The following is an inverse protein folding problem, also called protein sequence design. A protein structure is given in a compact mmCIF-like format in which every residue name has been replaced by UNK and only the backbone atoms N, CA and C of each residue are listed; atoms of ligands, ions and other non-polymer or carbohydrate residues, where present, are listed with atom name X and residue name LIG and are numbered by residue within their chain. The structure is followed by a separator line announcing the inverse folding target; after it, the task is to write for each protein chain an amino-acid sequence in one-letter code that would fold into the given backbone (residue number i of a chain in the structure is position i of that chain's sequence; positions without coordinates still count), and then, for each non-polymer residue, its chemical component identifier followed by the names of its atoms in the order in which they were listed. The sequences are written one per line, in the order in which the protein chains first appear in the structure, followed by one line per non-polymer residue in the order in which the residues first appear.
data_IF_179703174205
#
_entry.id   IF_179703174205
#
_cell.length_a   1.000
_cell.length_b   1.000
_cell.length_c   1.000
_cell.angle_alpha   90.00
_cell.angle_beta   90.00
_cell.angle_gamma   90.00
#
_symmetry.space_group_name_H-M   'P 1'
#
loop_
_entity.id
_entity.type
_entity.pdbx_description
1 polymer ?
#
# COMPACT_ATOMS: atom_id res chain seq x y z
N UNK A 1 60.00 8.40 -34.24
CA UNK A 1 59.25 8.13 -32.69
C UNK A 1 58.58 9.72 -32.36
N UNK A 2 58.53 10.76 -33.29
CA UNK A 2 57.33 12.10 -33.32
C UNK A 2 56.13 11.83 -33.28
N UNK A 3 55.92 11.12 -34.21
CA UNK A 3 54.16 10.85 -34.85
C UNK A 3 54.09 10.07 -32.94
N UNK A 4 54.23 9.20 -32.46
CA UNK A 4 53.31 8.87 -31.30
C UNK A 4 53.63 9.93 -30.21
N UNK A 5 54.47 10.82 -30.11
CA UNK A 5 53.84 11.81 -29.05
C UNK A 5 53.10 12.70 -29.71
N UNK A 6 52.87 13.17 -30.95
CA UNK A 6 52.27 14.37 -31.42
C UNK A 6 50.73 13.48 -31.20
N UNK A 7 50.54 12.23 -31.63
CA UNK A 7 48.78 11.48 -31.11
C UNK A 7 48.71 11.73 -30.15
N UNK A 8 49.49 10.95 -28.90
CA UNK A 8 49.04 10.93 -27.85
C UNK A 8 48.17 11.51 -27.09
N UNK A 9 48.17 13.07 -26.79
CA UNK A 9 47.61 13.92 -26.26
C UNK A 9 46.02 14.01 -27.16
N UNK A 10 45.79 14.14 -28.17
CA UNK A 10 44.70 14.01 -28.65
C UNK A 10 44.00 12.77 -28.48
N UNK A 11 44.66 11.95 -28.70
CA UNK A 11 44.26 10.13 -28.05
C UNK A 11 44.06 9.98 -26.34
N UNK A 12 44.84 10.57 -25.79
CA UNK A 12 44.25 10.97 -24.52
C UNK A 12 42.80 11.47 -23.92
N UNK A 13 42.56 12.72 -24.78
CA UNK A 13 41.59 13.23 -24.86
C UNK A 13 40.39 12.84 -25.45
N UNK A 14 40.52 12.36 -26.63
CA UNK A 14 38.94 11.43 -26.91
C UNK A 14 38.95 10.38 -26.37
N UNK A 15 40.19 9.64 -25.38
CA UNK A 15 39.44 8.49 -24.46
C UNK A 15 38.93 9.25 -23.65
N UNK A 16 39.83 10.25 -22.72
CA UNK A 16 38.77 10.48 -21.34
C UNK A 16 37.08 11.28 -21.80
N UNK A 17 37.08 11.74 -23.12
CA UNK A 17 35.45 11.96 -23.56
C UNK A 17 34.79 10.76 -23.78
N UNK A 18 35.14 9.91 -24.30
CA UNK A 18 34.52 8.69 -24.40
C UNK A 18 34.07 7.45 -22.97
N UNK A 19 35.49 7.67 -22.03
CA UNK A 19 35.24 7.35 -20.98
C UNK A 19 34.01 8.13 -20.19
N UNK A 20 34.08 9.70 -20.12
CA UNK A 20 33.27 10.22 -19.64
C UNK A 20 31.42 10.24 -20.17
N UNK A 21 30.87 9.97 -21.21
CA UNK A 21 30.04 9.48 -22.14
C UNK A 21 29.66 8.69 -21.17
N UNK A 22 30.42 7.29 -21.47
CA UNK A 22 30.46 6.19 -20.91
C UNK A 22 29.56 6.41 -19.64
N UNK A 23 30.41 6.77 -18.76
CA UNK A 23 30.03 6.91 -17.51
C UNK A 23 28.63 8.36 -16.93
N UNK A 24 28.52 8.95 -17.66
CA UNK A 24 27.33 9.79 -17.84
C UNK A 24 25.61 8.87 -18.41
N UNK A 25 26.15 7.87 -19.39
CA UNK A 25 25.42 6.99 -20.10
C UNK A 25 24.97 6.01 -18.36
N UNK A 26 25.88 5.78 -18.29
CA UNK A 26 25.94 4.23 -17.02
C UNK A 26 24.47 5.10 -15.96
N UNK A 27 25.47 5.99 -15.28
CA UNK A 27 24.79 7.51 -13.94
C UNK A 27 23.26 7.37 -14.82
N UNK A 28 22.98 8.33 -16.04
CA UNK A 28 21.69 7.82 -16.33
C UNK A 28 21.12 7.28 -16.14
N UNK A 29 21.33 5.89 -16.74
CA UNK A 29 20.13 4.51 -16.62
C UNK A 29 20.44 4.14 -14.89
N UNK A 30 21.06 4.27 -14.14
CA UNK A 30 20.87 3.73 -12.64
C UNK A 30 20.04 4.92 -12.04
N UNK A 31 19.97 6.27 -12.49
CA UNK A 31 18.71 7.41 -12.06
C UNK A 31 17.44 7.00 -12.61
N UNK A 32 17.17 6.85 -13.80
CA UNK A 32 16.41 6.18 -14.22
C UNK A 32 15.39 5.04 -13.50
N UNK A 33 16.57 3.64 -13.34
CA UNK A 33 16.10 2.76 -12.63
C UNK A 33 15.44 2.78 -11.40
N UNK A 34 16.35 4.13 -10.22
CA UNK A 34 16.15 4.44 -9.49
C UNK A 34 14.56 4.75 -9.31
N UNK A 35 14.85 6.31 -9.82
CA UNK A 35 12.96 6.68 -9.80
C UNK A 35 12.21 5.80 -10.20
N UNK A 36 11.96 4.92 -11.18
CA UNK A 36 11.16 4.18 -10.84
C UNK A 36 11.10 3.23 -9.89
N UNK A 37 12.21 2.40 -9.56
CA UNK A 37 11.80 2.16 -8.30
C UNK A 37 10.92 2.85 -6.95
N UNK A 38 11.79 3.90 -7.06
CA UNK A 38 11.00 4.77 -5.28
C UNK A 38 9.51 5.31 -6.09
N UNK A 39 9.28 5.45 -7.66
CA UNK A 39 7.52 5.98 -8.14
C UNK A 39 7.39 4.33 -7.78
N UNK A 40 7.17 3.01 -7.77
CA UNK A 40 6.76 1.97 -7.27
C UNK A 40 6.57 1.77 -5.60
N UNK A 41 7.60 2.11 -5.15
CA UNK A 41 7.30 1.90 -3.81
C UNK A 41 6.46 3.29 -3.11
N UNK A 42 6.70 4.00 -3.43
CA UNK A 42 5.60 5.59 -2.99
C UNK A 42 4.22 4.40 -3.56
N UNK A 43 3.70 4.63 -4.28
CA UNK A 43 2.78 4.00 -5.03
C UNK A 43 2.33 2.86 -4.09
N UNK A 44 2.93 1.94 -3.41
CA UNK A 44 2.69 0.44 -2.90
C UNK A 44 2.45 1.18 -1.29
N UNK A 45 3.08 2.23 -0.94
CA UNK A 45 3.60 2.72 0.65
C UNK A 45 1.95 3.36 0.40
N UNK A 46 1.53 4.44 -0.03
CA UNK A 46 0.62 5.32 -0.06
C UNK A 46 -0.49 4.44 -0.29
N UNK A 47 -1.30 3.50 -1.16
CA UNK A 47 -1.99 2.36 -0.70
C UNK A 47 -1.92 1.61 0.39
N UNK A 48 -1.16 1.12 0.96
CA UNK A 48 -0.90 0.76 2.25
C UNK A 48 -1.75 1.75 3.61
N UNK A 49 -0.80 3.12 3.45
CA UNK A 49 -1.08 4.35 4.28
C UNK A 49 -2.65 4.29 4.75
N UNK A 50 -2.92 4.58 3.26
CA UNK A 50 -5.07 4.68 2.78
C UNK A 50 -5.72 3.30 3.82
N UNK A 51 -5.11 2.34 3.67
CA UNK A 51 -5.88 1.01 3.82
C UNK A 51 -5.49 0.78 5.09
N UNK A 52 -4.31 0.86 5.92
CA UNK A 52 -4.26 0.74 7.49
C UNK A 52 -4.99 1.81 8.17
N UNK A 53 -5.26 3.27 7.50
CA UNK A 53 -6.26 4.41 7.61
C UNK A 53 -7.59 3.79 7.85
N UNK A 54 -7.96 3.19 6.31
CA UNK A 54 -9.36 2.87 6.37
C UNK A 54 -9.80 1.80 7.84
N UNK A 55 -9.00 0.86 7.91
CA UNK A 55 -9.13 -0.08 8.53
C UNK A 55 -9.13 0.23 10.41
N UNK A 56 -8.11 1.16 10.34
CA UNK A 56 -8.38 1.81 11.92
C UNK A 56 -9.72 2.90 11.89
N UNK A 57 -10.10 3.25 11.15
CA UNK A 57 -11.12 4.10 11.17
C UNK A 57 -12.45 3.22 11.26
N UNK A 58 -12.28 1.62 10.48
CA UNK A 58 -13.41 0.83 10.77
C UNK A 58 -13.30 -0.17 12.12
N UNK A 59 -11.95 0.14 12.72
CA UNK A 59 -11.85 -0.77 14.24
C UNK A 59 -13.36 -0.99 15.08
N UNK A 60 -14.32 0.36 14.84
CA UNK A 60 -15.26 0.30 16.55
C UNK A 60 -16.06 -0.65 15.24
N UNK A 61 -16.41 -1.16 14.36
CA UNK A 61 -17.24 -1.60 13.39
C UNK A 61 -17.08 -2.93 13.45
N UNK A 62 -18.04 -4.37 14.04
CA UNK A 62 -17.47 -5.24 13.57
C UNK A 62 -17.60 -5.78 12.38
N UNK A 63 -16.53 -6.24 11.72
CA UNK A 63 -16.93 -6.87 10.33
C UNK A 63 -16.55 -8.81 10.59
N UNK A 64 -16.30 -9.36 9.52
CA UNK A 64 -16.02 -10.72 9.81
C UNK A 64 -14.84 -10.82 9.79
N UNK A 65 -14.21 -12.13 10.54
CA UNK A 65 -12.83 -12.69 10.81
C UNK A 65 -12.70 -12.47 9.01
N UNK A 66 -12.99 -12.71 8.28
CA UNK A 66 -12.34 -13.31 6.87
C UNK A 66 -12.22 -11.73 5.86
N UNK A 67 -13.26 -10.76 6.05
CA UNK A 67 -12.98 -9.76 5.56
C UNK A 67 -11.62 -9.15 6.46
N UNK A 68 -11.90 -8.90 7.65
CA UNK A 68 -10.59 -8.40 8.25
C UNK A 68 -9.23 -8.80 7.73
N UNK A 69 -8.96 -10.49 7.94
CA UNK A 69 -7.80 -11.27 7.82
C UNK A 69 -7.51 -10.90 6.03
N UNK A 70 -8.70 -10.64 5.31
CA UNK A 70 -8.11 -10.75 4.01
C UNK A 70 -7.38 -9.41 3.87
N UNK A 71 -8.18 -8.11 4.59
CA UNK A 71 -7.62 -6.95 4.24
C UNK A 71 -5.52 -6.93 4.65
N UNK A 72 -5.46 -7.57 6.32
CA UNK A 72 -4.73 -7.77 6.98
C UNK A 72 -3.56 -7.89 6.02
N UNK A 73 -3.68 -9.28 5.24
CA UNK A 73 -3.24 -10.19 4.34
C UNK A 73 -2.67 -9.16 3.22
N UNK A 74 -3.52 -8.69 2.49
CA UNK A 74 -3.41 -7.31 1.57
C UNK A 74 -2.56 -6.38 2.04
N UNK A 75 -2.43 -5.68 3.37
CA UNK A 75 -1.18 -4.90 3.68
C UNK A 75 0.05 -5.57 4.11
N UNK A 76 -0.17 -7.20 4.16
CA UNK A 76 0.81 -7.57 4.44
C UNK A 76 1.87 -8.10 3.36
N UNK A 77 0.93 -8.24 1.86
CA UNK A 77 1.30 -8.57 0.43
C UNK A 77 2.01 -7.02 0.13
N UNK A 78 1.57 -5.76 0.66
CA UNK A 78 2.07 -4.87 -0.17
C UNK A 78 3.40 -4.95 0.85
N UNK A 79 3.58 -4.79 1.87
CA UNK A 79 4.64 -4.82 2.84
C UNK A 79 6.02 -6.08 2.03
N UNK A 80 5.50 -6.99 2.06
CA UNK A 80 6.61 -7.94 1.12
C UNK A 80 6.72 -7.17 -0.55
N UNK A 81 5.80 -6.74 -0.80
CA UNK A 81 5.91 -6.22 -2.09
C UNK A 81 7.37 -4.72 -1.82
N UNK A 82 6.81 -4.09 -1.36
CA UNK A 82 7.92 -2.79 -0.21
C UNK A 82 9.61 -3.54 -0.59
N UNK A 83 9.46 -4.43 0.38
CA UNK A 83 10.63 -5.49 0.40
C UNK A 83 11.29 -5.86 -0.64
N UNK A 84 10.75 -6.32 -1.64
CA UNK A 84 11.08 -6.95 -3.05
C UNK A 84 11.90 -5.65 -3.81
N UNK A 85 10.94 -4.93 -4.02
CA UNK A 85 11.66 -4.15 -4.49
C UNK A 85 12.85 -3.12 -4.17
N UNK A 86 13.07 -2.47 -2.93
CA UNK A 86 13.91 -2.43 -2.13
C UNK A 86 14.15 -2.75 -0.72
N UNK A 87 15.29 -3.96 -0.61
CA UNK A 87 15.46 -4.55 0.26
C UNK A 87 16.61 -4.37 1.25
N UNK A 88 16.53 -2.35 1.19
CA UNK A 88 17.61 -1.86 2.02
C UNK A 88 16.40 -0.77 2.33
N UNK A 89 15.10 -1.04 2.40
CA UNK A 89 13.75 -0.09 3.20
C UNK A 89 14.37 0.25 4.33
N UNK A 90 14.31 1.07 4.94
CA UNK A 90 14.72 1.21 6.50
C UNK A 90 13.24 0.68 7.08
N UNK A 91 13.69 -0.05 8.41
CA UNK A 91 12.60 -0.72 8.99
C UNK A 91 11.30 -1.84 8.64
N UNK A 92 12.03 -2.31 7.20
CA UNK A 92 10.98 -2.82 6.31
C UNK A 92 10.89 -4.13 6.98
N UNK A 93 11.44 -4.59 7.68
CA UNK A 93 11.92 -6.17 8.45
C UNK A 93 11.08 -6.24 9.54
N UNK A 94 11.00 -5.06 10.35
CA UNK A 94 9.75 -4.91 11.54
C UNK A 94 7.83 -4.55 11.05
N UNK A 95 8.08 -3.92 10.08
CA UNK A 95 7.02 -3.47 9.55
C UNK A 95 6.23 -5.21 9.11
N UNK A 96 7.07 -5.82 7.83
CA UNK A 96 6.52 -6.84 7.58
C UNK A 96 6.11 -8.16 8.62
N UNK A 97 6.91 -8.39 10.10
CA UNK A 97 6.99 -8.80 11.42
C UNK A 97 5.25 -8.65 11.90
N UNK A 98 5.62 -7.05 12.02
CA UNK A 98 4.46 -6.36 12.81
C UNK A 98 2.88 -6.74 11.85
N UNK A 99 3.20 -6.57 10.48
CA UNK A 99 1.71 -7.21 9.48
C UNK A 99 1.82 -8.60 9.71
N UNK A 100 2.57 -9.35 9.73
CA UNK A 100 2.11 -11.50 9.97
C UNK A 100 1.53 -11.19 11.53
N UNK A 101 2.28 -10.50 12.56
CA UNK A 101 1.58 -10.54 14.01
C UNK A 101 0.13 -10.55 13.74
N UNK A 102 0.18 -9.18 13.18
CA UNK A 102 -1.69 -8.58 12.86
C UNK A 102 -2.32 -9.78 12.69
N UNK A 103 -1.73 -10.11 11.15
CA UNK A 103 -3.03 -11.34 10.32
C UNK A 103 -2.90 -12.52 11.42
N UNK A 104 -2.37 -12.73 12.20
CA UNK A 104 -2.35 -14.25 12.88
C UNK A 104 -2.96 -13.65 14.34
N UNK A 105 -3.19 -12.56 14.42
CA UNK A 105 -3.71 -11.95 15.79
C UNK A 105 -5.19 -11.88 15.84
N UNK A 106 -5.84 -12.18 14.64
CA UNK A 106 -6.79 -11.75 14.05
C UNK A 106 -8.43 -12.70 14.79
N UNK A 107 -9.04 -12.22 15.64
CA UNK A 107 -9.93 -13.47 15.97
C UNK A 107 -11.42 -12.78 15.57
N UNK A 108 -12.67 -13.55 15.99
CA UNK A 108 -13.78 -12.83 15.43
C UNK A 108 -14.30 -11.58 16.60
N UNK A 109 -14.94 -10.87 15.73
CA UNK A 109 -15.45 -9.51 16.78
C UNK A 109 -15.80 -10.00 18.33
N UNK A 110 -15.68 -9.19 18.84
CA UNK A 110 -16.48 -9.70 20.52
C UNK A 110 -17.34 -8.63 20.18
N UNK A 111 -18.12 -8.01 19.67
CA UNK A 111 -19.09 -7.20 19.49
C UNK A 111 -20.03 -7.39 18.22
N UNK A 112 -21.25 -7.85 18.33
CA UNK A 112 -22.40 -7.81 16.64
C UNK A 112 -22.81 -7.29 16.28
N UNK A 113 -22.46 -6.33 16.76
CA UNK A 113 -23.24 -4.70 16.63
C UNK A 113 -22.28 -3.49 16.32
N UNK A 114 -22.51 -2.33 15.57
CA UNK A 114 -21.70 -1.34 15.37
C UNK A 114 -21.71 -0.48 16.48
N UNK A 115 -20.71 0.05 17.48
CA UNK A 115 -20.68 0.93 18.78
C UNK A 115 -21.64 2.09 18.22
N UNK A 116 -21.52 3.04 19.16
CA UNK A 116 -22.22 4.45 19.66
C UNK A 116 -21.69 5.00 18.59
N UNK A 117 -21.64 6.04 18.01
CA UNK A 117 -21.28 6.89 17.45
C UNK A 117 -21.78 8.37 17.36
N UNK A 118 -20.82 9.05 18.69
CA UNK A 118 -20.73 10.51 19.01
C UNK A 118 -21.11 11.60 17.92
N UNK A 119 -19.94 11.72 17.26
CA UNK A 119 -19.94 12.66 16.43
C UNK A 119 -20.35 12.38 15.00
N UNK A 120 -20.54 13.45 14.41
CA UNK A 120 -21.12 13.74 12.67
C UNK A 120 -19.83 13.52 12.17
N UNK A 121 -18.39 14.34 12.63
CA UNK A 121 -17.14 13.94 12.08
C UNK A 121 -16.30 12.05 12.14
N UNK A 122 -16.81 11.79 13.51
CA UNK A 122 -16.70 10.26 13.45
C UNK A 122 -17.33 9.54 12.60
N UNK A 123 -18.77 9.82 12.25
CA UNK A 123 -19.60 8.95 11.35
C UNK A 123 -19.23 9.54 9.64
N UNK A 124 -19.08 10.66 9.25
CA UNK A 124 -18.65 10.59 8.55
C UNK A 124 -16.72 9.94 7.77
N UNK A 125 -16.14 9.63 8.88
CA UNK A 125 -15.48 9.23 8.47
C UNK A 125 -15.09 7.93 8.43
N UNK A 126 -16.00 7.31 9.10
CA UNK A 126 -16.77 5.71 9.02
C UNK A 126 -17.34 5.93 7.46
N UNK A 127 -17.81 6.35 6.91
CA UNK A 127 -18.53 6.12 5.98
C UNK A 127 -17.27 6.27 4.41
N UNK A 128 -16.61 7.71 4.57
CA UNK A 128 -15.50 7.77 3.82
C UNK A 128 -14.76 6.16 3.69
N UNK A 129 -14.42 5.74 5.32
CA UNK A 129 -13.51 4.09 5.19
C UNK A 129 -14.35 2.75 4.78
N UNK A 130 -15.52 2.86 4.73
CA UNK A 130 -16.18 1.83 4.40
C UNK A 130 -16.28 2.11 2.55
N UNK A 131 -16.05 3.35 2.17
CA UNK A 131 -16.01 4.02 0.93
C UNK A 131 -15.00 3.15 0.16
N UNK A 132 -13.95 3.78 1.08
CA UNK A 132 -12.44 3.51 0.64
C UNK A 132 -12.33 1.59 0.29
N UNK A 133 -12.54 1.03 0.91
CA UNK A 133 -12.46 -0.64 1.37
C UNK A 133 -13.31 -1.24 0.32
N UNK A 134 -14.56 -0.66 0.12
CA UNK A 134 -15.72 -1.29 -0.79
C UNK A 134 -14.92 -0.94 -2.38
N UNK A 135 -14.65 0.47 -2.69
CA UNK A 135 -14.11 0.20 -3.57
C UNK A 135 -13.08 -0.28 -4.04
N UNK A 136 -11.93 -0.64 -3.32
CA UNK A 136 -10.98 -1.31 -3.83
C UNK A 136 -11.05 -2.77 -4.03
N UNK A 137 -12.04 -3.14 -2.78
CA UNK A 137 -12.39 -4.90 -3.37
C UNK A 137 -13.68 -5.05 -4.57
N UNK A 138 -14.26 -3.90 -4.93
CA UNK A 138 -14.93 -4.25 -6.07
C UNK A 138 -14.27 -4.06 -7.63
N UNK A 139 -13.32 -2.79 -7.20
CA UNK A 139 -12.55 -2.48 -8.64
C UNK A 139 -11.29 -3.66 -8.90
N UNK A 140 -11.19 -4.62 -7.85
CA UNK A 140 -10.21 -5.87 -7.75
C UNK A 140 -8.64 -5.27 -7.64
N UNK A 141 -8.95 -3.96 -7.03
CA UNK A 141 -7.18 -3.36 -6.84
C UNK A 141 -6.44 -3.81 -5.93
N UNK A 142 -6.47 -4.83 -5.00
CA UNK A 142 -5.88 -5.75 -4.27
C UNK A 142 -4.58 -6.35 -5.00
N UNK A 143 -3.35 -6.56 -4.43
CA UNK A 143 -2.08 -7.28 -4.85
C UNK A 143 -2.56 -9.21 -4.93
N UNK A 144 -3.52 -9.45 -4.10
CA UNK A 144 -4.23 -10.62 -3.22
C UNK A 144 -5.34 -10.41 -4.02
N UNK A 145 -5.88 -10.89 -5.25
CA UNK A 145 -6.78 -10.82 -5.90
C UNK A 145 -8.32 -12.20 -5.51
N UNK A 146 -9.33 -11.20 -4.93
CA UNK A 146 -10.25 -12.42 -4.31
C UNK A 146 -11.32 -12.77 -5.28
N UNK A 147 -11.53 -13.87 -5.39
CA UNK A 147 -12.51 -14.57 -6.44
C UNK A 147 -14.18 -13.74 -6.15
N UNK A 148 -14.62 -14.04 -7.31
CA UNK A 148 -15.79 -12.80 -7.23
C UNK A 148 -17.02 -13.58 -6.53
N UNK A 149 -17.33 -14.49 -6.10
CA UNK A 149 -18.03 -14.78 -5.05
C UNK A 149 -17.91 -14.56 -3.77
N UNK A 150 -16.74 -14.27 -3.15
CA UNK A 150 -16.01 -13.80 -2.38
C UNK A 150 -16.03 -12.39 -2.17
N UNK A 151 -15.63 -11.67 -3.18
CA UNK A 151 -15.85 -10.00 -3.54
C UNK A 151 -17.40 -9.97 -3.50
N UNK A 152 -18.46 -10.57 -3.66
CA UNK A 152 -20.17 -10.60 -3.26
C UNK A 152 -20.15 -10.58 -1.94
N UNK A 153 -19.69 -11.38 -1.34
CA UNK A 153 -19.92 -11.63 0.02
C UNK A 153 -19.47 -10.25 0.51
N UNK A 154 -17.95 -9.97 0.67
CA UNK A 154 -17.64 -8.96 1.82
C UNK A 154 -18.55 -7.78 1.32
N UNK A 155 -18.74 -7.21 -0.02
CA UNK A 155 -19.01 -5.74 -0.81
C UNK A 155 -20.72 -6.14 0.13
N UNK A 156 -21.55 -7.33 0.39
CA UNK A 156 -22.58 -6.97 1.24
C UNK A 156 -22.52 -7.12 2.28
N UNK A 157 -21.43 -7.32 3.05
CA UNK A 157 -21.22 -7.34 4.36
C UNK A 157 -21.20 -6.12 5.09
N UNK A 158 -19.88 -5.33 4.06
CA UNK A 158 -19.64 -3.80 4.33
C UNK A 158 -21.12 -2.92 4.37
N UNK A 159 -21.82 -3.49 3.00
CA UNK A 159 -22.97 -2.16 2.76
C UNK A 159 -23.97 -2.32 3.67
N UNK A 160 -24.35 -3.90 4.49
CA UNK A 160 -24.71 -3.95 5.55
C UNK A 160 -24.85 -3.15 6.72
N UNK A 161 -23.00 -3.13 6.96
CA UNK A 161 -22.48 -2.57 8.20
C UNK A 161 -22.52 -1.02 8.48
N UNK A 162 -22.44 -0.29 7.43
CA UNK A 162 -22.55 0.75 6.57
C UNK A 162 -24.12 1.39 6.86
N UNK A 163 -25.06 0.17 6.51
CA UNK A 163 -26.22 0.76 6.76
C UNK A 163 -27.08 0.95 8.17
N UNK A 164 -26.38 -0.25 8.97
CA UNK A 164 -25.86 -0.39 10.79
C UNK A 164 -25.58 1.16 11.12
N UNK A 165 -24.46 1.62 10.65
CA UNK A 165 -23.41 2.76 11.30
C UNK A 165 -24.68 4.23 11.29
N UNK A 166 -24.96 3.84 9.99
CA UNK A 166 -25.81 5.43 9.22
C UNK A 166 -27.77 5.19 10.17
N UNK A 167 -28.16 3.96 10.69
CA UNK A 167 -29.13 4.02 11.22
C UNK A 167 -28.91 4.37 12.92
N UNK A 168 -27.65 3.89 13.07
CA UNK A 168 -27.22 4.30 14.83
C UNK A 168 -26.89 5.64 15.18
N UNK A 169 -25.86 5.84 13.90
CA UNK A 169 -26.60 7.59 13.97
C UNK A 169 -27.43 8.53 13.79
N UNK A 170 -28.37 8.19 13.05
CA UNK A 170 -29.40 9.08 13.10
C UNK A 170 -30.69 8.30 14.27
N UNK A 171 -30.72 7.76 14.74
CA UNK A 171 -31.54 6.99 15.86
C UNK A 171 -30.92 7.20 17.08
N UNK A 172 -29.73 7.60 16.95
CA UNK A 172 -29.22 7.69 18.66
C UNK A 172 -29.42 9.26 18.38
N UNK A 173 -29.43 9.89 17.77
CA UNK A 173 -29.31 11.68 17.76
C UNK A 173 -30.76 12.14 17.41
N UNK A 174 -31.92 11.19 17.67
CA UNK A 174 -33.43 11.73 17.76
C UNK A 174 -34.04 11.88 19.22
#
# INVERSE_FOLDING_TARGET
MAVIEQWGVPLAVLALVVATLLMASIVKKQQVHQATVRAAVRKHEKALLEMEGALRELAPVPLSRALRVAMRAEILARTQRIRSLYRRYPGIAERVAAAEAAVASETEPVADSVGPIETEQAFRTLLRAFDDISERIRLGALLQPLPQDVRGVFQRELGERRAEAAARFHLVQS
#
